data_IF_748445903653
#
_entry.id   IF_748445903653
#
_cell.length_a   1.000
_cell.length_b   1.000
_cell.length_c   1.000
_cell.angle_alpha   90.00
_cell.angle_beta   90.00
_cell.angle_gamma   90.00
#
_symmetry.space_group_name_H-M   'P 1'
#
loop_
_entity.id
_entity.type
_entity.pdbx_description
1 polymer ?
#
# COMPACT_ATOMS: atom_id res chain seq x y z
N UNK A 1 -12.54 10.63 5.59
CA UNK A 1 -10.95 11.45 4.76
C UNK A 1 -11.57 11.60 3.89
N UNK A 2 -11.31 13.46 3.60
CA UNK A 2 -11.40 13.95 2.20
C UNK A 2 -10.13 14.38 1.76
N UNK A 3 -9.98 13.43 0.45
CA UNK A 3 -9.04 14.05 -0.45
C UNK A 3 -8.72 15.81 -0.95
N UNK A 4 -8.16 16.44 -0.34
CA UNK A 4 -8.62 17.78 -1.10
C UNK A 4 -8.67 17.95 -2.24
N UNK A 5 -9.33 18.37 -3.08
CA UNK A 5 -9.54 18.40 -4.66
C UNK A 5 -8.08 19.02 -5.17
N UNK A 6 -6.82 18.57 -4.53
CA UNK A 6 -5.23 18.94 -5.13
C UNK A 6 -5.19 17.99 -6.45
N UNK A 7 -4.71 18.76 -7.46
CA UNK A 7 -4.71 18.26 -8.76
C UNK A 7 -3.13 17.19 -8.25
N UNK A 8 -3.04 16.34 -8.67
CA UNK A 8 -2.03 14.83 -8.80
C UNK A 8 -0.90 15.22 -9.45
N UNK A 9 0.19 15.81 -9.15
CA UNK A 9 1.49 16.18 -10.03
C UNK A 9 1.97 14.64 -9.87
N UNK A 10 2.37 14.06 -11.42
CA UNK A 10 2.59 13.10 -11.52
C UNK A 10 4.03 12.85 -12.01
N UNK A 11 4.91 12.41 -11.59
CA UNK A 11 6.25 12.39 -12.25
C UNK A 11 6.43 11.93 -13.25
N UNK A 12 7.84 11.55 -13.53
CA UNK A 12 8.24 10.95 -15.33
C UNK A 12 8.08 9.40 -14.71
N UNK A 13 7.71 8.96 -14.08
CA UNK A 13 7.60 7.59 -13.86
C UNK A 13 6.33 7.20 -13.92
N UNK A 14 5.04 8.12 -13.65
CA UNK A 14 3.75 7.69 -13.73
C UNK A 14 3.45 7.67 -12.53
N UNK A 15 4.37 8.00 -11.21
CA UNK A 15 3.41 8.15 -9.87
C UNK A 15 3.15 9.76 -9.18
N UNK A 16 2.09 9.99 -8.30
CA UNK A 16 1.98 11.14 -8.05
C UNK A 16 1.39 10.61 -6.55
N UNK A 17 2.36 11.32 -5.77
CA UNK A 17 2.59 11.16 -3.79
C UNK A 17 1.19 11.69 -3.90
N UNK A 18 0.49 11.01 -2.88
CA UNK A 18 -1.04 11.00 -2.17
C UNK A 18 -0.63 12.16 -0.36
N UNK A 19 -0.53 12.99 -0.54
CA UNK A 19 -0.69 13.37 1.03
C UNK A 19 -1.79 12.65 2.33
N UNK A 20 -1.03 11.93 2.48
CA UNK A 20 -1.77 11.63 3.89
C UNK A 20 -1.70 12.44 4.62
N UNK A 21 -2.50 12.37 5.49
CA UNK A 21 -2.67 13.47 6.74
C UNK A 21 -1.80 12.80 7.74
N UNK A 22 -1.80 13.62 8.61
CA UNK A 22 -0.56 13.08 9.95
C UNK A 22 -0.77 12.05 10.30
N UNK A 23 -2.02 11.55 10.93
CA UNK A 23 -2.16 9.95 11.21
C UNK A 23 -1.60 9.19 10.41
N UNK A 24 -1.56 9.10 9.27
CA UNK A 24 -1.44 7.89 8.06
C UNK A 24 -0.04 7.54 7.86
N UNK A 25 1.14 9.12 7.78
CA UNK A 25 1.90 9.14 7.33
C UNK A 25 3.17 8.42 7.97
N UNK A 26 2.30 7.74 9.20
CA UNK A 26 3.17 6.67 10.58
C UNK A 26 2.10 5.81 10.80
N UNK A 27 2.28 4.45 10.54
CA UNK A 27 0.84 3.88 12.01
C UNK A 27 2.01 2.56 12.35
N UNK A 28 1.46 2.94 13.76
CA UNK A 28 2.78 2.38 14.55
C UNK A 28 3.86 2.65 14.58
N UNK A 29 5.05 2.27 14.41
CA UNK A 29 6.47 2.28 14.43
C UNK A 29 6.47 2.11 12.49
N UNK A 30 5.59 1.68 11.91
CA UNK A 30 5.73 1.92 10.10
C UNK A 30 5.45 3.26 9.24
N UNK A 31 6.72 3.30 8.55
CA UNK A 31 6.51 4.60 7.28
C UNK A 31 5.39 4.15 6.46
N UNK A 32 4.44 4.83 6.15
CA UNK A 32 3.60 4.74 4.96
C UNK A 32 3.94 5.93 3.93
N UNK A 33 4.11 5.02 2.78
CA UNK A 33 4.00 6.01 1.68
C UNK A 33 2.73 5.70 0.92
N UNK A 34 1.82 7.01 0.38
CA UNK A 34 1.16 5.90 -0.32
C UNK A 34 0.75 7.27 -1.61
N UNK A 35 0.84 6.52 -3.39
CA UNK A 35 0.70 7.50 -4.41
C UNK A 35 -0.33 6.31 -4.80
N UNK A 36 -0.67 7.38 -6.03
CA UNK A 36 -1.54 6.94 -7.15
C UNK A 36 -0.55 6.90 -8.38
N UNK A 37 -0.20 5.51 -8.76
CA UNK A 37 0.39 4.90 -9.74
C UNK A 37 -0.74 4.71 -11.09
N UNK A 38 -0.28 5.97 -12.14
CA UNK A 38 -1.22 5.78 -13.34
C UNK A 38 -0.34 5.35 -14.60
N UNK A 39 -0.20 3.80 -15.32
CA UNK A 39 0.52 3.60 -16.32
C UNK A 39 0.07 3.90 -17.25
N UNK A 40 0.08 5.65 -17.46
CA UNK A 40 0.47 6.57 -18.53
C UNK A 40 1.76 6.32 -19.58
N UNK A 41 1.62 6.05 -20.76
CA UNK A 41 2.78 6.40 -21.95
C UNK A 41 3.67 6.83 -20.48
N UNK A 42 4.69 6.48 -20.11
CA UNK A 42 6.37 7.44 -19.53
C UNK A 42 7.36 6.97 -20.25
N UNK A 43 8.25 7.77 -19.79
CA UNK A 43 9.69 7.26 -20.09
C UNK A 43 10.55 5.91 -19.73
N UNK A 44 10.13 5.77 -18.88
CA UNK A 44 10.48 3.84 -18.54
C UNK A 44 8.74 2.82 -19.30
N UNK A 45 8.42 3.02 -19.79
CA UNK A 45 7.41 2.43 -19.87
C UNK A 45 6.73 2.21 -21.52
N UNK A 46 7.16 0.77 -21.73
CA UNK A 46 7.09 0.24 -23.18
C UNK A 46 5.70 0.55 -23.17
N UNK A 47 4.50 0.92 -22.56
CA UNK A 47 3.10 0.44 -23.11
C UNK A 47 3.22 1.41 -23.77
N UNK A 48 2.01 0.60 -25.17
CA UNK A 48 1.07 1.23 -25.86
C UNK A 48 -0.37 1.73 -25.82
N UNK A 49 -0.97 1.67 -24.64
CA UNK A 49 -1.95 1.64 -24.24
C UNK A 49 -2.15 3.40 -23.63
N UNK A 50 -3.29 3.90 -23.97
CA UNK A 50 -3.64 4.73 -23.35
C UNK A 50 -4.45 4.28 -22.12
N UNK A 51 -4.94 3.53 -21.88
CA UNK A 51 -5.53 3.09 -20.67
C UNK A 51 -5.30 3.15 -19.57
N UNK A 52 -5.60 4.70 -18.83
CA UNK A 52 -5.33 4.69 -17.41
C UNK A 52 -5.97 3.55 -16.27
N UNK A 53 -5.28 3.15 -15.52
CA UNK A 53 -5.58 1.62 -14.82
C UNK A 53 -5.09 2.35 -13.46
N UNK A 54 -5.32 3.31 -12.95
CA UNK A 54 -4.88 4.11 -11.51
C UNK A 54 -4.85 3.04 -10.58
N UNK A 55 -3.49 2.63 -9.98
CA UNK A 55 -3.77 1.82 -8.69
C UNK A 55 -3.38 2.87 -7.57
N UNK A 56 -3.66 2.24 -6.07
CA UNK A 56 -2.98 2.73 -5.29
C UNK A 56 -1.48 1.63 -4.72
N UNK A 57 -0.61 2.54 -4.75
CA UNK A 57 0.33 1.76 -4.14
C UNK A 57 1.11 2.42 -2.83
N UNK A 58 1.22 1.50 -1.85
CA UNK A 58 1.61 1.80 -0.82
C UNK A 58 3.15 0.81 -0.49
N UNK A 59 4.07 2.00 -0.38
CA UNK A 59 6.04 1.65 -0.27
C UNK A 59 5.82 1.50 1.27
N UNK A 60 6.22 0.31 1.88
CA UNK A 60 7.30 0.43 3.31
C UNK A 60 8.62 0.23 2.75
N UNK A 61 9.36 0.91 3.63
CA UNK A 61 10.78 1.03 3.81
C UNK A 61 11.44 0.05 4.57
N UNK A 62 12.19 -0.89 4.03
CA UNK A 62 13.10 -1.89 5.25
C UNK A 62 14.79 -1.97 4.63
N UNK A 63 14.87 -1.32 5.58
CA UNK A 63 16.59 -1.10 5.76
C UNK A 63 16.59 0.27 5.06
N UNK A 64 18.01 0.92 4.87
CA UNK A 64 18.42 2.19 4.52
C UNK A 64 17.57 2.48 3.57
N UNK A 65 17.95 1.46 1.98
CA UNK A 65 17.65 1.66 0.85
C UNK A 65 16.86 1.19 -0.03
N UNK A 66 16.39 0.05 0.79
CA UNK A 66 15.15 -0.66 -0.52
C UNK A 66 13.56 -0.15 -0.18
N UNK A 67 12.56 -0.29 -1.16
CA UNK A 67 11.66 0.24 -0.59
C UNK A 67 10.56 -0.95 -1.41
N UNK A 68 9.94 -2.01 -0.45
CA UNK A 68 8.84 -2.59 -0.91
C UNK A 68 8.01 -2.01 -1.34
N UNK A 69 7.03 -2.74 -2.50
CA UNK A 69 6.00 -1.43 -2.94
C UNK A 69 4.76 -3.02 -3.52
N UNK A 70 3.38 -2.48 -2.63
CA UNK A 70 2.56 -3.17 -3.38
C UNK A 70 0.93 -2.41 -3.94
N UNK A 71 0.87 -2.41 -5.08
CA UNK A 71 -0.39 -1.82 -5.66
C UNK A 71 -1.83 -2.20 -5.73
N UNK A 72 -2.37 -1.57 -5.28
CA UNK A 72 -3.98 -2.05 -5.61
C UNK A 72 -4.82 -1.62 -6.12
N UNK A 73 -5.71 -1.99 -7.29
CA UNK A 73 -6.79 -1.53 -7.62
C UNK A 73 -8.14 -1.39 -7.63
N UNK A 74 -9.14 -0.52 -8.06
CA UNK A 74 -10.23 -0.51 -6.91
C UNK A 74 -11.06 -1.76 -6.24
N UNK A 75 -11.15 -2.69 -7.49
CA UNK A 75 -11.70 -4.27 -6.79
C UNK A 75 -10.69 -4.11 -5.63
N UNK A 76 -9.77 -4.21 -5.40
CA UNK A 76 -8.79 -4.88 -4.73
C UNK A 76 -8.73 -4.42 -3.61
N UNK A 77 -8.68 -2.56 -3.59
CA UNK A 77 -9.23 -2.50 -2.49
C UNK A 77 -10.57 -2.17 -1.74
N UNK A 78 -11.21 -2.78 -2.61
CA UNK A 78 -13.41 -3.10 -1.94
C UNK A 78 -13.00 -4.24 -1.60
N UNK A 79 -12.18 -5.40 -1.60
CA UNK A 79 -12.06 -6.37 -1.64
C UNK A 79 -11.07 -6.54 -0.25
N UNK A 80 -10.41 -6.29 0.02
CA UNK A 80 -9.20 -5.66 1.34
C UNK A 80 -10.13 -5.18 2.24
N UNK A 81 -10.68 -3.89 2.27
CA UNK A 81 -11.80 -3.29 2.69
C UNK A 81 -12.31 -4.39 3.70
N UNK A 82 -13.07 -5.26 2.59
CA UNK A 82 -14.15 -6.23 3.01
C UNK A 82 -13.86 -6.98 4.34
N UNK A 83 -12.54 -7.57 4.00
CA UNK A 83 -11.45 -8.62 4.43
C UNK A 83 -10.95 -7.78 6.02
N UNK A 84 -10.50 -6.56 6.22
CA UNK A 84 -9.75 -5.66 7.40
C UNK A 84 -10.59 -6.41 8.37
N UNK A 85 -11.66 -6.18 8.56
CA UNK A 85 -12.62 -6.88 10.30
C UNK A 85 -12.01 -8.61 10.45
N UNK A 86 -12.07 -9.60 9.87
CA UNK A 86 -11.47 -10.99 9.74
C UNK A 86 -10.00 -11.11 9.59
N UNK A 87 -9.26 -9.93 9.34
CA UNK A 87 -7.43 -9.92 9.82
C UNK A 87 -7.51 -9.41 10.79
N UNK A 88 -7.98 -8.71 11.17
CA UNK A 88 -7.95 -7.71 12.81
C UNK A 88 -8.38 -8.73 13.59
N UNK A 89 -9.48 -10.04 13.54
CA UNK A 89 -10.05 -10.81 14.92
C UNK A 89 -8.81 -11.91 14.21
N UNK A 90 -8.30 -12.23 13.00
CA UNK A 90 -7.12 -13.27 12.91
C UNK A 90 -5.92 -12.69 14.20
N UNK A 91 -5.08 -11.20 13.91
CA UNK A 91 -4.52 -11.03 14.62
C UNK A 91 -4.65 -10.57 16.11
N UNK A 92 -5.91 -10.54 16.17
CA UNK A 92 -6.80 -10.67 17.78
C UNK A 92 -6.49 -11.62 18.75
N UNK A 93 -6.79 -12.83 17.38
CA UNK A 93 -6.26 -14.49 18.52
C UNK A 93 -5.36 -14.58 18.12
N UNK A 94 -4.44 -14.51 17.57
CA UNK A 94 -2.85 -14.29 17.64
C UNK A 94 -2.16 -14.01 18.56
N UNK A 95 -2.59 -12.23 19.00
CA UNK A 95 -1.93 -11.92 20.30
C UNK A 95 -2.44 -12.35 21.59
N UNK A 96 -3.58 -13.46 21.42
CA UNK A 96 -3.93 -14.48 22.85
C UNK A 96 -2.55 -15.58 22.90
N UNK A 97 -1.63 -14.90 23.32
CA UNK A 97 -0.86 -15.73 24.27
C UNK A 97 -0.28 -16.77 23.23
N UNK A 98 0.99 -16.67 22.24
CA UNK A 98 1.41 -17.45 21.58
C UNK A 98 3.19 -17.23 22.49
N UNK A 99 3.53 -18.03 23.13
CA UNK A 99 4.83 -18.53 23.79
C UNK A 99 5.65 -19.26 22.83
N UNK A 100 6.89 -18.64 22.46
CA UNK A 100 7.81 -18.83 21.34
C UNK A 100 7.41 -20.57 20.70
N UNK A 101 6.74 -21.18 20.83
CA UNK A 101 6.10 -22.41 20.32
C UNK A 101 4.99 -22.55 19.44
N UNK A 102 4.17 -21.32 19.49
CA UNK A 102 3.35 -20.92 18.75
C UNK A 102 3.58 -21.45 16.89
N UNK A 103 4.66 -20.49 16.77
CA UNK A 103 5.10 -19.84 15.61
C UNK A 103 6.05 -20.69 15.18
N UNK A 104 6.79 -21.66 16.26
CA UNK A 104 7.99 -22.59 15.89
C UNK A 104 7.31 -23.77 15.00
N UNK A 105 5.92 -23.97 14.37
CA UNK A 105 5.50 -25.51 14.03
C UNK A 105 5.46 -24.50 12.20
N UNK A 106 5.33 -22.97 11.89
CA UNK A 106 5.73 -22.86 10.19
C UNK A 106 6.82 -22.68 10.10
N UNK A 107 7.45 -24.39 9.53
CA UNK A 107 8.63 -24.06 9.06
C UNK A 107 7.91 -24.01 7.62
N UNK A 108 9.09 -22.53 6.90
CA UNK A 108 9.77 -22.31 5.81
C UNK A 108 9.51 -23.90 4.73
#
# INVERSE_FOLDING_TARGET
MVFSNEKLEFNNHGFADLSLGPLLKKVGDKFVKCSVYCPARNDNSKSKSDDLYPSINFSQKVGEKRWDNISFNLQELIALQTAIPSLIEVLSFVNGGGDKETCSHIKA
#
